data_IF_165364542189
#
_entry.id   IF_165364542189
#
_cell.length_a   1.000
_cell.length_b   1.000
_cell.length_c   1.000
_cell.angle_alpha   90.00
_cell.angle_beta   90.00
_cell.angle_gamma   90.00
#
_symmetry.space_group_name_H-M   'P 1'
#
loop_
_entity.id
_entity.type
_entity.pdbx_description
1 polymer ?
#
# COMPACT_ATOMS: atom_id res chain seq x y z
N UNK A 1 27.98 26.12 -17.56
CA UNK A 1 26.85 25.23 -16.87
C UNK A 1 26.32 24.12 -17.48
N UNK A 2 26.70 22.84 -17.32
CA UNK A 2 25.09 22.08 -18.32
C UNK A 2 23.98 22.85 -17.16
N UNK A 3 22.88 23.36 -18.08
CA UNK A 3 21.45 23.31 -18.01
C UNK A 3 20.93 21.83 -17.20
N UNK A 4 20.49 22.52 -15.77
CA UNK A 4 20.02 21.50 -14.76
C UNK A 4 18.91 20.91 -15.55
N UNK A 5 18.73 19.51 -15.96
CA UNK A 5 17.83 19.16 -16.86
C UNK A 5 16.33 18.72 -15.76
N UNK A 6 15.75 19.63 -15.58
CA UNK A 6 14.62 18.80 -14.67
C UNK A 6 13.28 17.68 -15.05
N UNK A 7 13.90 16.87 -14.59
CA UNK A 7 13.24 15.85 -15.07
C UNK A 7 11.59 15.42 -14.70
N UNK A 8 10.70 14.87 -15.65
CA UNK A 8 9.54 14.48 -15.37
C UNK A 8 9.53 12.80 -15.47
N UNK A 9 9.20 12.74 -14.23
CA UNK A 9 8.82 11.01 -13.45
C UNK A 9 7.08 10.74 -13.31
N UNK A 10 7.34 10.06 -13.87
CA UNK A 10 5.36 9.34 -13.56
C UNK A 10 5.61 8.07 -12.29
N UNK A 11 4.64 8.16 -11.62
CA UNK A 11 3.98 7.62 -10.55
C UNK A 11 2.78 6.27 -10.72
N UNK A 12 2.96 5.25 -11.05
CA UNK A 12 1.57 4.11 -11.34
C UNK A 12 1.59 3.24 -9.89
N UNK A 13 0.55 4.15 -9.00
CA UNK A 13 0.33 3.40 -7.68
C UNK A 13 -1.42 3.30 -7.52
N UNK A 14 -1.47 2.32 -7.14
CA UNK A 14 -3.02 1.99 -6.23
C UNK A 14 -3.39 1.82 -5.01
N UNK A 15 -3.98 1.49 -4.26
CA UNK A 15 -4.79 1.57 -3.30
C UNK A 15 -4.16 2.65 -1.78
N UNK A 16 -4.04 3.68 -2.50
CA UNK A 16 -3.38 5.15 -1.92
C UNK A 16 -4.24 5.39 -0.64
N UNK A 17 -5.18 4.83 -0.15
CA UNK A 17 -5.81 5.05 0.73
C UNK A 17 -5.47 4.18 2.25
N UNK A 18 -4.31 2.50 1.60
CA UNK A 18 -3.87 1.73 2.60
C UNK A 18 -2.37 2.34 2.90
N UNK A 19 -2.34 2.21 4.14
CA UNK A 19 -0.76 2.40 4.62
C UNK A 19 0.30 2.18 4.32
N UNK A 20 0.76 0.91 3.19
CA UNK A 20 2.04 1.12 2.48
C UNK A 20 2.02 1.80 0.87
N UNK A 21 1.37 2.29 0.32
CA UNK A 21 1.59 2.99 -0.83
C UNK A 21 1.42 4.43 -0.30
N UNK A 22 0.95 4.71 0.99
CA UNK A 22 1.33 5.71 1.56
C UNK A 22 2.57 6.65 1.81
N UNK A 23 3.40 5.08 2.39
CA UNK A 23 4.90 5.48 2.92
C UNK A 23 5.90 5.60 1.44
N UNK A 24 5.84 4.72 0.16
CA UNK A 24 5.86 5.15 -0.80
C UNK A 24 5.85 6.15 -1.82
N UNK A 25 4.49 6.76 -1.36
CA UNK A 25 4.35 8.50 -2.17
C UNK A 25 5.30 9.14 -1.09
N UNK A 26 5.32 9.28 0.12
CA UNK A 26 5.62 10.48 1.41
C UNK A 26 7.31 10.09 0.76
N UNK A 27 7.77 9.02 0.83
CA UNK A 27 9.34 8.99 0.26
C UNK A 27 9.65 9.65 -1.54
N UNK A 28 8.93 9.26 -2.30
CA UNK A 28 9.01 9.72 -3.55
C UNK A 28 8.78 11.23 -3.51
N UNK A 29 8.16 11.68 -2.77
CA UNK A 29 7.65 13.12 -2.68
C UNK A 29 8.69 13.63 -2.40
N UNK A 30 9.50 13.31 -1.16
CA UNK A 30 10.74 13.80 -0.04
C UNK A 30 11.72 13.67 -1.44
N UNK A 31 12.47 12.62 -2.27
CA UNK A 31 13.48 12.61 -2.77
C UNK A 31 13.67 13.63 -4.14
N UNK A 32 11.91 13.54 -5.19
CA UNK A 32 11.35 14.45 -5.51
C UNK A 32 11.36 16.25 -5.67
N UNK A 33 11.56 16.34 -4.18
CA UNK A 33 12.02 17.46 -3.84
C UNK A 33 13.53 17.89 -3.40
N UNK A 34 14.17 17.10 -2.96
CA UNK A 34 15.81 16.93 -2.78
C UNK A 34 16.66 16.99 -4.32
N UNK A 35 15.63 16.61 -5.00
CA UNK A 35 15.88 16.29 -6.47
C UNK A 35 15.77 17.14 -7.72
N UNK A 36 15.01 18.24 -7.37
CA UNK A 36 14.20 19.49 -8.08
C UNK A 36 14.08 18.58 -9.23
N UNK A 37 12.90 17.38 -9.28
CA UNK A 37 12.33 16.28 -10.83
C UNK A 37 10.29 16.61 -9.96
N UNK A 38 10.00 17.07 -11.22
CA UNK A 38 8.90 16.83 -11.11
C UNK A 38 7.91 15.30 -10.99
N UNK A 39 7.06 14.93 -10.34
CA UNK A 39 6.09 13.47 -10.09
C UNK A 39 4.63 14.04 -10.61
N UNK A 40 4.11 13.30 -11.02
CA UNK A 40 2.74 12.68 -11.79
C UNK A 40 2.68 11.51 -11.53
N UNK A 41 1.35 11.48 -10.36
CA UNK A 41 0.99 10.39 -9.94
C UNK A 41 -0.18 10.01 -10.55
N UNK A 42 -0.23 8.64 -10.90
CA UNK A 42 -1.49 8.18 -12.05
C UNK A 42 -1.77 6.93 -10.76
N UNK A 43 -2.87 7.51 -10.10
CA UNK A 43 -3.65 6.75 -9.23
C UNK A 43 -4.94 5.65 -9.94
N UNK A 44 -4.35 4.43 -9.61
CA UNK A 44 -5.49 3.30 -9.67
C UNK A 44 -5.96 3.24 -8.32
N UNK A 45 -6.86 2.31 -8.52
CA UNK A 45 -7.88 0.91 -7.44
C UNK A 45 -7.39 0.61 -7.18
N UNK A 46 -6.85 -0.47 -6.25
CA UNK A 46 -6.91 -1.45 -5.46
C UNK A 46 -8.90 -2.27 -5.49
N UNK A 47 -8.72 -3.08 -6.32
CA UNK A 47 -9.95 -3.23 -6.78
C UNK A 47 -11.08 -3.84 -5.75
N UNK A 48 -12.42 -4.23 -6.31
CA UNK A 48 -13.10 -5.20 -6.01
C UNK A 48 -13.48 -5.24 -4.41
N UNK A 49 -12.58 -6.24 -3.63
CA UNK A 49 -12.84 -6.99 -2.16
C UNK A 49 -13.30 -5.93 -0.95
N UNK A 50 -12.23 -4.56 -1.09
CA UNK A 50 -12.68 -4.13 -0.23
C UNK A 50 -13.66 -3.21 -0.03
N UNK A 51 -14.53 -2.80 -0.85
CA UNK A 51 -15.74 -2.06 -1.19
C UNK A 51 -16.87 -3.21 -1.10
N UNK A 52 -16.83 -4.24 -2.07
CA UNK A 52 -17.91 -5.73 -1.73
C UNK A 52 -17.66 -5.81 -0.32
N UNK A 53 -16.66 -6.36 0.30
CA UNK A 53 -16.84 -6.63 2.22
C UNK A 53 -17.34 -5.62 2.76
N UNK A 54 -16.30 -4.41 2.40
CA UNK A 54 -17.17 -3.23 3.49
C UNK A 54 -18.93 -2.79 3.17
N UNK A 55 -19.51 -3.02 2.48
CA UNK A 55 -21.02 -2.66 1.83
C UNK A 55 -21.40 -3.92 1.65
N UNK A 56 -21.14 -4.97 2.07
CA UNK A 56 -22.03 -6.46 1.42
C UNK A 56 -22.74 -6.48 0.15
N UNK A 57 -21.88 -5.71 -0.48
CA UNK A 57 -22.64 -5.99 -2.00
C UNK A 57 -22.21 -6.83 -2.96
N UNK A 58 -22.83 -7.71 -3.60
CA UNK A 58 -22.08 -8.54 -4.70
C UNK A 58 -22.55 -7.74 -5.82
N UNK A 59 -22.51 -7.01 -5.70
CA UNK A 59 -22.37 -5.74 -7.35
C UNK A 59 -20.65 -6.06 -7.83
N UNK A 60 -20.70 -6.90 -8.32
CA UNK A 60 -19.94 -7.30 -9.59
C UNK A 60 -19.73 -5.72 -10.58
N UNK A 61 -19.11 -4.57 -10.85
CA UNK A 61 -19.04 -4.05 -11.60
C UNK A 61 -18.33 -3.72 -12.80
N UNK A 62 -19.32 -4.39 -13.55
CA UNK A 62 -18.22 -4.64 -15.14
C UNK A 62 -17.68 -3.94 -15.81
N UNK A 63 -17.75 -2.54 -14.89
CA UNK A 63 -16.63 -1.45 -15.11
C UNK A 63 -15.30 -0.69 -14.48
N UNK A 64 -14.77 -1.64 -13.49
CA UNK A 64 -13.92 -1.66 -12.36
C UNK A 64 -12.03 -1.70 -13.51
N UNK A 65 -12.17 -1.99 -14.55
CA UNK A 65 -11.08 -1.33 -15.42
C UNK A 65 -11.04 -0.22 -16.22
N UNK A 66 -11.73 0.20 -15.95
CA UNK A 66 -11.67 1.47 -16.05
C UNK A 66 -10.84 2.51 -14.98
N UNK A 67 -11.02 2.17 -13.89
CA UNK A 67 -10.07 2.47 -12.89
C UNK A 67 -8.98 2.88 -13.13
N UNK A 68 -8.10 1.70 -13.85
CA UNK A 68 -6.60 1.94 -14.33
C UNK A 68 -6.54 1.96 -15.49
N UNK A 69 -7.33 2.90 -16.28
CA UNK A 69 -6.84 3.20 -17.60
C UNK A 69 -6.04 4.21 -17.50
N UNK A 70 -6.18 4.73 -16.68
CA UNK A 70 -5.23 6.01 -16.20
C UNK A 70 -3.39 5.31 -16.45
N UNK A 71 -3.50 4.24 -16.49
CA UNK A 71 -1.89 4.17 -16.24
C UNK A 71 -1.20 4.20 -17.95
N UNK A 72 -2.31 4.47 -18.89
CA UNK A 72 -2.09 4.10 -20.33
C UNK A 72 -1.66 5.55 -20.62
N UNK A 73 -2.38 6.59 -19.98
CA UNK A 73 -1.88 7.85 -19.81
C UNK A 73 -0.57 8.04 -19.86
N UNK A 74 0.18 7.42 -19.11
CA UNK A 74 1.63 7.69 -19.01
C UNK A 74 2.18 7.03 -19.72
N UNK A 75 2.11 6.81 -21.11
CA UNK A 75 2.52 6.20 -22.53
C UNK A 75 2.50 8.04 -23.38
N UNK A 76 1.04 8.53 -22.90
CA UNK A 76 1.47 9.54 -24.03
C UNK A 76 2.40 10.91 -23.96
N UNK A 77 3.11 10.97 -23.44
CA UNK A 77 4.71 11.38 -23.59
C UNK A 77 4.88 12.71 -22.74
N UNK A 78 5.77 13.14 -22.74
CA UNK A 78 6.61 14.15 -21.54
C UNK A 78 6.98 13.61 -20.33
N UNK A 79 7.34 12.31 -20.27
CA UNK A 79 7.85 11.40 -18.70
C UNK A 79 9.32 11.15 -19.28
N UNK A 80 10.19 11.39 -19.00
CA UNK A 80 11.92 11.11 -18.98
C UNK A 80 11.40 9.51 -17.73
N UNK A 81 11.30 9.16 -16.94
CA UNK A 81 10.58 7.88 -16.78
C UNK A 81 9.84 7.81 -15.40
N UNK A 82 9.83 6.07 -15.40
CA UNK A 82 8.33 5.98 -14.32
C UNK A 82 9.01 5.01 -12.87
N UNK A 83 8.17 5.35 -12.38
CA UNK A 83 8.37 4.40 -10.83
C UNK A 83 6.96 3.55 -11.08
N UNK A 84 6.46 2.41 -10.74
CA UNK A 84 5.41 1.58 -11.08
C UNK A 84 5.67 0.76 -9.46
N UNK A 85 4.37 0.73 -8.83
CA UNK A 85 4.25 -0.18 -8.15
C UNK A 85 3.41 -0.93 -8.23
N UNK A 86 3.50 -2.17 -8.67
CA UNK A 86 3.26 -3.16 -9.02
C UNK A 86 2.61 -4.43 -8.42
N UNK A 87 2.77 -4.19 -6.78
CA UNK A 87 1.59 -4.62 -5.87
C UNK A 87 0.83 -4.21 -5.36
N UNK A 88 0.62 -3.02 -5.45
CA UNK A 88 -0.48 -2.58 -5.67
C UNK A 88 -1.54 -2.43 -6.41
N UNK A 89 -0.94 -2.26 -8.00
CA UNK A 89 -1.79 -2.73 -9.17
C UNK A 89 -2.07 -4.14 -9.56
N UNK A 90 -1.15 -5.47 -9.21
CA UNK A 90 -1.04 -6.15 -9.81
C UNK A 90 -2.38 -7.14 -9.10
N UNK A 91 -2.93 -6.95 -8.02
CA UNK A 91 -4.42 -7.63 -7.96
C UNK A 91 -5.10 -7.20 -8.86
N UNK A 92 -5.38 -6.28 -9.78
CA UNK A 92 -6.40 -5.89 -10.52
C UNK A 92 -5.72 -6.49 -11.94
N UNK A 93 -4.90 -7.06 -12.34
CA UNK A 93 -4.17 -7.51 -13.35
C UNK A 93 -4.40 -9.09 -13.52
N UNK A 94 -5.19 -9.21 -13.48
CA UNK A 94 -5.78 -10.72 -13.03
C UNK A 94 -5.33 -11.95 -13.83
N UNK A 95 -4.63 -11.65 -15.32
CA UNK A 95 -3.96 -12.83 -15.95
C UNK A 95 -2.54 -11.70 -16.63
N UNK A 96 -2.19 -10.58 -16.42
CA UNK A 96 -1.01 -9.66 -16.70
C UNK A 96 -0.08 -10.17 -15.53
N UNK A 97 1.00 -10.98 -15.91
CA UNK A 97 2.52 -11.12 -15.14
C UNK A 97 2.96 -9.97 -14.87
N UNK A 98 4.06 -9.48 -13.98
CA UNK A 98 4.99 -8.17 -13.84
C UNK A 98 5.81 -7.75 -15.39
N UNK A 99 5.95 -8.88 -16.14
CA UNK A 99 6.94 -8.94 -16.82
C UNK A 99 6.16 -8.36 -18.32
N UNK A 100 4.93 -8.95 -18.16
CA UNK A 100 4.09 -8.68 -19.76
C UNK A 100 3.35 -7.25 -19.17
N UNK A 101 3.68 -6.91 -18.20
CA UNK A 101 3.16 -5.58 -18.03
C UNK A 101 4.11 -4.26 -18.26
N UNK A 102 5.22 -4.73 -18.24
CA UNK A 102 6.80 -4.23 -18.09
C UNK A 102 6.91 -3.94 -20.03
N UNK A 103 6.35 -4.54 -20.42
CA UNK A 103 6.98 -4.45 -22.22
C UNK A 103 5.83 -3.10 -22.37
N UNK A 104 4.90 -2.86 -21.63
CA UNK A 104 4.07 -1.66 -22.30
C UNK A 104 4.79 -0.46 -22.15
N UNK A 105 6.00 -0.54 -21.29
CA UNK A 105 6.89 0.72 -20.74
C UNK A 105 8.39 0.52 -21.14
N UNK A 106 8.65 -0.51 -22.00
CA UNK A 106 9.84 -0.92 -22.35
C UNK A 106 10.87 0.24 -23.20
N UNK A 107 9.94 1.51 -23.79
CA UNK A 107 10.48 2.72 -24.51
C UNK A 107 10.96 3.70 -23.30
N UNK A 108 10.99 3.40 -22.22
CA UNK A 108 11.08 4.50 -20.53
C UNK A 108 11.38 3.80 -19.79
N UNK A 109 12.96 4.44 -19.38
CA UNK A 109 13.36 3.87 -18.34
C UNK A 109 12.57 4.05 -16.77
N UNK A 110 12.79 2.54 -16.23
CA UNK A 110 11.83 1.84 -15.34
C UNK A 110 12.00 1.06 -14.22
N UNK A 111 11.48 2.13 -12.81
CA UNK A 111 11.89 1.12 -11.78
C UNK A 111 10.52 0.44 -11.25
N UNK A 112 10.44 -0.97 -11.13
CA UNK A 112 9.49 -1.26 -10.10
C UNK A 112 9.85 -1.81 -8.86
N UNK A 113 8.32 -1.14 -8.00
CA UNK A 113 8.22 -1.46 -7.05
C UNK A 113 7.61 -2.74 -6.42
N UNK A 114 8.25 -3.70 -5.51
CA UNK A 114 7.44 -5.33 -5.24
C UNK A 114 7.57 -5.90 -5.90
N UNK A 115 8.24 -6.14 -7.27
CA UNK A 115 8.17 -7.28 -8.09
C UNK A 115 9.29 -7.02 -8.79
N UNK A 116 10.32 -8.27 -9.63
CA UNK A 116 11.45 -8.77 -9.96
C UNK A 116 10.62 -8.50 -11.96
N UNK A 117 11.24 -7.57 -12.33
CA UNK A 117 11.41 -7.51 -13.79
C UNK A 117 12.61 -7.47 -14.45
N UNK A 118 12.90 -8.35 -15.79
CA UNK A 118 14.26 -8.92 -16.20
C UNK A 118 14.09 -7.69 -17.47
N UNK A 119 13.03 -7.19 -17.53
CA UNK A 119 13.22 -6.11 -18.97
C UNK A 119 14.53 -4.99 -19.00
N UNK A 120 15.03 -4.83 -20.18
CA UNK A 120 16.53 -4.29 -20.11
C UNK A 120 16.18 -2.90 -19.18
N UNK A 121 14.98 -2.10 -20.03
CA UNK A 121 15.33 -0.46 -19.42
C UNK A 121 14.64 -0.44 -17.79
N UNK A 122 14.18 -1.78 -17.43
CA UNK A 122 13.56 -1.94 -15.75
C UNK A 122 14.51 -2.47 -15.05
N UNK A 123 14.48 -1.94 -13.66
CA UNK A 123 15.30 -2.27 -13.00
C UNK A 123 13.99 -2.15 -11.37
N UNK A 124 14.38 -3.11 -10.19
CA UNK A 124 13.70 -3.75 -9.39
C UNK A 124 14.09 -3.29 -7.98
N UNK A 125 12.94 -2.59 -7.26
CA UNK A 125 13.16 -2.86 -5.05
C UNK A 125 12.48 -3.37 -5.21
N UNK A 126 12.78 -4.46 -4.35
CA UNK A 126 12.16 -5.77 -3.59
C UNK A 126 11.96 -5.80 -2.13
N UNK A 127 11.61 -6.28 -1.33
CA UNK A 127 11.60 -6.11 0.37
C UNK A 127 12.56 -7.42 0.40
N UNK A 128 13.51 -7.66 1.15
CA UNK A 128 13.95 -9.07 1.65
C UNK A 128 12.78 -10.00 2.53
N UNK A 129 11.63 -10.62 2.17
CA UNK A 129 10.93 -11.00 2.37
C UNK A 129 11.42 -12.29 3.48
N UNK A 130 12.13 -13.23 2.42
CA UNK A 130 12.86 -14.39 3.01
C UNK A 130 13.77 -13.56 4.68
N UNK A 131 14.54 -12.57 4.11
CA UNK A 131 15.00 -12.33 5.63
C UNK A 131 14.32 -12.20 6.83
N UNK A 132 12.87 -11.35 6.27
CA UNK A 132 12.43 -11.20 7.80
C UNK A 132 11.72 -11.95 8.27
N UNK A 133 10.76 -13.04 7.06
CA UNK A 133 10.34 -14.01 7.77
C UNK A 133 11.63 -15.25 8.95
N UNK A 134 12.37 -15.44 8.27
CA UNK A 134 13.77 -15.96 8.76
C UNK A 134 14.09 -14.97 10.09
N UNK A 135 13.88 -13.90 10.22
CA UNK A 135 14.34 -13.14 11.53
C UNK A 135 13.36 -13.67 13.07
N UNK A 136 11.68 -13.21 11.97
CA UNK A 136 10.90 -13.58 13.25
C UNK A 136 10.68 -15.41 13.55
N UNK A 137 10.92 -16.05 12.42
CA UNK A 137 10.71 -17.48 13.08
C UNK A 137 12.21 -18.22 13.95
N UNK A 138 13.26 -17.37 13.39
CA UNK A 138 14.60 -17.59 14.76
C UNK A 138 14.39 -17.17 15.92
N UNK A 139 13.77 -15.41 16.27
CA UNK A 139 13.17 -14.96 17.33
C UNK A 139 12.24 -16.23 18.12
N UNK A 140 10.74 -16.31 17.39
CA UNK A 140 10.23 -17.40 18.00
C UNK A 140 10.71 -18.69 18.71
N UNK A 141 11.60 -19.40 17.76
CA UNK A 141 12.20 -20.19 17.93
C UNK A 141 13.57 -20.33 18.73
N UNK A 142 14.22 -20.00 19.00
CA UNK A 142 15.69 -19.45 19.71
C UNK A 142 15.10 -19.07 21.13
N UNK A 143 14.40 -17.61 21.15
CA UNK A 143 14.24 -17.20 22.21
C UNK A 143 13.24 -17.68 23.01
N UNK A 144 12.37 -17.82 21.97
CA UNK A 144 10.72 -18.27 23.05
C UNK A 144 10.60 -19.75 23.03
N UNK A 145 11.20 -20.64 22.48
CA UNK A 145 11.24 -21.68 22.07
C UNK A 145 9.99 -22.41 21.54
N UNK A 146 9.32 -21.79 20.79
CA UNK A 146 8.23 -22.42 20.46
C UNK A 146 8.31 -23.12 19.38
N UNK A 147 7.63 -24.38 19.52
CA UNK A 147 7.37 -25.52 18.57
C UNK A 147 6.05 -25.82 17.27
N UNK A 148 4.95 -24.87 17.95
CA UNK A 148 3.75 -25.07 17.27
C UNK A 148 3.29 -23.89 16.65
N UNK A 149 3.79 -23.21 15.69
CA UNK A 149 3.79 -21.73 14.97
C UNK A 149 2.98 -21.75 14.00
N UNK A 150 1.83 -21.39 13.96
CA UNK A 150 1.03 -20.74 12.87
C UNK A 150 1.47 -19.78 11.89
N UNK A 151 0.81 -19.98 10.75
CA UNK A 151 1.17 -19.40 9.37
C UNK A 151 -0.68 -18.60 8.99
N UNK A 152 -0.71 -17.31 9.04
CA UNK A 152 -1.34 -16.62 8.27
C UNK A 152 -0.93 -16.02 6.95
N UNK A 153 -1.13 -16.54 5.79
CA UNK A 153 -0.35 -15.59 4.53
C UNK A 153 -1.38 -14.62 3.85
N UNK A 154 -0.53 -14.37 3.03
CA UNK A 154 -1.04 -13.27 2.23
C UNK A 154 -2.25 -13.84 0.93
N UNK A 155 -2.48 -12.87 -0.11
CA UNK A 155 -3.15 -13.53 -0.83
C UNK A 155 -2.26 -14.18 -2.10
N UNK A 156 -2.85 -15.41 -2.20
CA UNK A 156 -2.30 -16.84 -2.65
C UNK A 156 -1.63 -15.96 -4.29
N UNK A 157 -1.95 -14.78 -4.63
CA UNK A 157 -1.29 -14.86 -6.27
C UNK A 157 -0.29 -13.70 -6.07
N UNK A 158 0.08 -13.33 -4.67
CA UNK A 158 0.80 -12.11 -4.17
C UNK A 158 2.25 -12.84 -4.19
N UNK A 159 3.29 -12.17 -5.37
CA UNK A 159 4.49 -13.16 -4.85
C UNK A 159 5.34 -12.67 -3.45
N UNK A 160 5.20 -11.91 -2.94
CA UNK A 160 5.58 -11.10 -1.43
C UNK A 160 4.95 -12.22 -0.41
N UNK A 161 3.66 -12.48 -0.56
CA UNK A 161 2.68 -13.69 0.17
C UNK A 161 3.17 -15.12 0.12
N UNK A 162 3.99 -15.62 -1.26
CA UNK A 162 4.43 -16.82 -1.44
C UNK A 162 5.81 -16.91 -1.04
N UNK A 163 6.51 -15.67 -1.08
CA UNK A 163 7.86 -15.58 -0.82
C UNK A 163 8.12 -16.06 0.92
N UNK A 164 7.21 -15.10 1.52
CA UNK A 164 6.99 -15.11 3.04
C UNK A 164 5.96 -16.43 3.22
N UNK A 165 5.96 -17.42 3.05
CA UNK A 165 5.00 -18.74 2.95
C UNK A 165 6.09 -19.45 2.91
N UNK A 166 6.56 -19.62 1.88
CA UNK A 166 7.72 -20.52 1.72
C UNK A 166 8.86 -20.48 2.06
N UNK A 167 8.96 -18.94 2.87
CA UNK A 167 10.09 -19.39 3.81
C UNK A 167 9.79 -19.32 5.48
N UNK A 168 8.25 -19.56 5.39
CA UNK A 168 8.23 -20.28 6.61
C UNK A 168 8.15 -21.88 6.60
N UNK A 169 7.68 -22.37 5.96
CA UNK A 169 8.24 -24.13 5.61
C UNK A 169 9.63 -23.96 5.59
N UNK A 170 10.57 -23.62 4.75
CA UNK A 170 11.33 -23.64 5.04
C UNK A 170 12.00 -23.73 6.54
N UNK A 171 11.82 -22.09 6.88
CA UNK A 171 12.43 -22.25 9.07
C UNK A 171 12.01 -23.80 9.38
N UNK A 172 10.48 -23.80 9.10
CA UNK A 172 10.09 -25.32 10.37
C UNK A 172 10.92 -26.18 9.62
N UNK A 173 11.01 -26.82 8.59
CA UNK A 173 11.89 -27.94 7.84
C UNK A 173 13.19 -27.61 8.58
N UNK A 174 14.14 -26.15 8.76
CA UNK A 174 15.47 -26.04 9.38
C UNK A 174 15.53 -26.51 10.63
N UNK A 175 14.17 -26.19 11.55
CA UNK A 175 14.66 -26.29 12.86
C UNK A 175 13.92 -27.50 13.12
N UNK A 176 13.47 -28.71 12.13
CA UNK A 176 12.89 -30.08 12.67
C UNK A 176 11.39 -30.11 13.34
N UNK A 177 10.96 -28.81 12.98
CA UNK A 177 9.32 -28.33 13.33
C UNK A 177 8.31 -29.18 13.14
N UNK A 178 7.11 -29.91 13.04
CA UNK A 178 6.57 -30.64 12.85
C UNK A 178 5.37 -29.30 12.11
N UNK A 179 4.64 -29.36 10.55
CA UNK A 179 4.19 -28.58 9.74
C UNK A 179 3.04 -29.64 9.22
N UNK A 180 2.09 -28.45 8.73
CA UNK A 180 1.19 -29.06 8.11
C UNK A 180 -0.07 -28.08 7.83
N UNK A 181 -0.96 -28.65 6.40
CA UNK A 181 -1.54 -27.70 6.06
C UNK A 181 -2.67 -27.25 6.67
N UNK A 182 -3.06 -27.67 7.45
CA UNK A 182 -4.13 -27.43 9.30
C UNK A 182 -3.40 -26.05 9.63
N UNK A 183 -2.05 -25.32 9.94
CA UNK A 183 -1.43 -25.01 10.39
C UNK A 183 -1.42 -23.34 9.73
N UNK A 184 -1.55 -23.67 8.77
CA UNK A 184 -1.64 -22.22 7.74
C UNK A 184 -3.21 -21.77 7.01
N UNK A 185 -3.18 -20.75 7.12
CA UNK A 185 -4.87 -20.07 6.85
C UNK A 185 -4.04 -19.33 6.31
N UNK A 186 -5.66 -18.95 4.79
CA UNK A 186 -5.14 -17.93 3.60
C UNK A 186 -5.74 -16.60 4.46
N UNK A 187 -4.97 -15.50 4.04
CA UNK A 187 -5.77 -14.72 4.15
C UNK A 187 -5.64 -13.17 3.33
N UNK A 188 -5.93 -11.91 3.08
CA UNK A 188 -5.80 -11.40 2.05
C UNK A 188 -5.22 -9.72 2.07
N UNK A 189 -4.46 -9.42 3.03
CA UNK A 189 -3.74 -8.70 3.49
C UNK A 189 -4.70 -7.32 4.36
N UNK A 190 -6.08 -7.75 5.02
CA UNK A 190 -7.13 -6.98 5.63
C UNK A 190 -7.13 -7.02 6.52
N UNK A 191 -7.63 -6.37 7.29
CA UNK A 191 -7.86 -7.09 8.74
C UNK A 191 -9.22 -8.08 9.35
N UNK A 192 -9.87 -8.07 8.20
CA UNK A 192 -11.32 -9.15 7.85
C UNK A 192 -11.44 -10.57 8.16
N UNK A 193 -10.38 -10.72 8.61
CA UNK A 193 -10.09 -11.97 8.44
C UNK A 193 -10.24 -13.16 10.05
N UNK A 194 -10.85 -12.56 10.82
CA UNK A 194 -11.15 -13.33 11.92
C UNK A 194 -12.08 -14.84 12.17
N UNK A 195 -12.53 -14.79 10.76
CA UNK A 195 -13.14 -16.09 10.76
C UNK A 195 -11.91 -17.05 10.46
N UNK A 196 -11.07 -17.18 9.65
CA UNK A 196 -9.99 -17.52 9.16
C UNK A 196 -8.65 -17.38 10.33
N UNK A 197 -8.62 -16.86 11.07
CA UNK A 197 -7.77 -16.72 12.27
C UNK A 197 -8.64 -17.85 13.47
N UNK A 198 -9.86 -17.33 13.44
CA UNK A 198 -10.64 -18.32 14.63
C UNK A 198 -10.63 -20.06 14.20
N UNK A 199 -10.88 -20.39 13.05
CA UNK A 199 -10.31 -21.88 12.59
C UNK A 199 -9.23 -22.37 12.91
N UNK A 200 -8.13 -21.77 12.45
CA UNK A 200 -6.72 -21.53 12.41
C UNK A 200 -6.70 -21.95 13.71
N UNK A 201 -7.50 -21.34 15.09
CA UNK A 201 -7.18 -22.13 16.05
C UNK A 201 -8.07 -23.02 16.74
N UNK A 202 -9.41 -23.21 16.00
CA UNK A 202 -10.01 -24.78 16.36
C UNK A 202 -9.13 -25.62 15.75
N UNK A 203 -8.66 -25.95 14.66
CA UNK A 203 -7.62 -26.64 14.65
C UNK A 203 -6.74 -26.87 14.99
N UNK A 204 -6.13 -26.03 15.47
CA UNK A 204 -4.52 -26.11 16.10
C UNK A 204 -4.35 -25.21 17.91
N UNK A 205 -5.45 -26.16 18.36
CA UNK A 205 -5.81 -25.54 20.28
C UNK A 205 -4.47 -25.67 20.85
N UNK A 206 -3.01 -26.20 20.57
CA UNK A 206 -2.48 -26.30 21.11
C UNK A 206 -0.78 -24.56 20.46
N UNK A 207 -1.63 -23.97 20.13
CA UNK A 207 -0.58 -23.25 19.08
C UNK A 207 0.18 -21.92 20.06
N UNK A 208 1.16 -22.39 20.06
CA UNK A 208 1.87 -21.21 20.92
C UNK A 208 2.13 -19.67 20.09
N UNK A 209 2.66 -19.99 18.88
CA UNK A 209 2.28 -18.47 18.20
C UNK A 209 1.52 -18.43 16.97
N UNK A 210 1.52 -17.27 16.39
CA UNK A 210 0.88 -16.85 14.75
C UNK A 210 1.46 -16.13 14.64
N UNK A 211 2.38 -16.06 12.96
CA UNK A 211 3.17 -15.59 12.27
C UNK A 211 2.05 -14.63 11.28
N UNK A 212 1.93 -14.00 11.12
CA UNK A 212 1.30 -13.00 10.04
C UNK A 212 2.13 -12.84 9.44
N UNK A 213 1.41 -12.79 8.33
CA UNK A 213 2.13 -12.35 6.75
C UNK A 213 2.03 -10.52 6.48
N UNK A 214 1.27 -9.69 7.20
CA UNK A 214 1.43 -8.59 7.01
C UNK A 214 0.82 -8.00 8.72
N UNK A 215 0.83 -6.81 9.27
CA UNK A 215 0.42 -6.26 10.49
C UNK A 215 -1.33 -5.92 10.39
N UNK A 216 -1.90 -5.38 9.24
CA UNK A 216 -3.27 -5.59 9.19
C UNK A 216 -3.70 -6.83 9.58
N UNK A 217 -3.58 -7.88 9.34
CA UNK A 217 -4.07 -9.58 9.46
C UNK A 217 -3.53 -9.98 10.78
N UNK A 218 -2.69 -8.98 11.46
CA UNK A 218 -2.24 -9.72 13.00
C UNK A 218 -3.35 -8.54 13.88
N UNK A 219 -4.07 -8.01 13.39
CA UNK A 219 -4.44 -7.23 14.19
C UNK A 219 -5.87 -8.22 14.30
N UNK A 220 -6.83 -8.50 13.19
CA UNK A 220 -7.26 -9.68 13.45
C UNK A 220 -7.16 -10.90 14.46
N UNK A 221 -5.69 -11.45 14.30
CA UNK A 221 -5.26 -11.91 14.93
C UNK A 221 -5.57 -11.75 16.92
N UNK A 222 -5.27 -10.09 17.16
CA UNK A 222 -5.60 -9.72 18.69
C UNK A 222 -7.22 -10.28 18.95
N UNK A 223 -7.68 -9.51 17.83
CA UNK A 223 -9.77 -9.58 17.89
C UNK A 223 -9.69 -10.89 18.49
N UNK A 224 -9.40 -12.18 17.61
CA UNK A 224 -10.43 -12.94 17.87
C UNK A 224 -9.29 -13.89 19.59
N UNK A 225 -7.92 -13.56 19.88
CA UNK A 225 -7.55 -13.88 20.43
C UNK A 225 -8.07 -13.50 21.97
N UNK A 226 -8.83 -12.34 22.18
CA UNK A 226 -9.50 -11.34 22.89
C UNK A 226 -10.94 -12.00 23.47
N UNK A 227 -11.56 -12.37 21.93
CA UNK A 227 -12.98 -13.12 22.07
C UNK A 227 -12.91 -14.35 22.23
N UNK A 228 -11.53 -15.37 22.41
CA UNK A 228 -11.19 -16.57 22.91
C UNK A 228 -10.89 -16.56 24.84
N UNK A 229 -10.49 -14.49 25.41
CA UNK A 229 -10.03 -14.56 26.34
C UNK A 229 -8.56 -15.25 26.78
N UNK A 230 -8.11 -15.23 25.33
CA UNK A 230 -6.53 -15.80 24.89
C UNK A 230 -5.56 -13.74 25.59
N UNK A 231 -4.33 -14.02 26.45
CA UNK A 231 -3.88 -13.08 26.22
C UNK A 231 -2.47 -13.20 25.63
N UNK A 232 -2.79 -12.41 24.32
CA UNK A 232 -1.44 -12.09 23.58
C UNK A 232 0.24 -11.52 24.09
N UNK A 233 0.91 -12.15 23.68
CA UNK A 233 2.08 -12.18 24.33
C UNK A 233 2.18 -12.86 25.61
N UNK A 234 1.18 -13.94 26.14
CA UNK A 234 1.27 -14.71 27.32
C UNK A 234 0.95 -15.90 26.79
N UNK A 235 -0.68 -16.11 26.23
CA UNK A 235 -1.12 -17.32 26.26
C UNK A 235 -1.10 -17.71 24.40
N UNK A 236 -0.39 -16.81 23.69
CA UNK A 236 -0.05 -17.27 22.30
C UNK A 236 0.38 -15.62 21.99
N UNK A 237 1.47 -15.90 21.04
CA UNK A 237 2.80 -14.89 20.58
C UNK A 237 1.93 -14.14 19.39
N UNK A 238 1.83 -13.49 19.30
CA UNK A 238 1.70 -12.54 17.69
C UNK A 238 2.59 -11.86 16.87
N UNK A 239 3.02 -12.22 15.82
CA UNK A 239 3.91 -10.98 15.34
C UNK A 239 3.68 -10.76 13.57
N UNK A 240 4.19 -9.88 13.36
CA UNK A 240 3.19 -9.10 11.88
C UNK A 240 4.47 -8.49 10.94
N UNK A 241 3.95 -7.97 10.09
CA UNK A 241 5.08 -7.70 8.92
C UNK A 241 4.32 -6.29 8.46
N UNK A 242 5.08 -5.03 8.29
CA UNK A 242 5.38 -3.86 7.49
C UNK A 242 5.72 -2.65 8.60
N UNK A 243 5.66 -2.80 9.91
CA UNK A 243 5.73 -2.00 11.20
C UNK A 243 4.72 -0.85 10.99
N UNK A 244 3.67 -1.19 10.72
CA UNK A 244 2.47 -0.07 10.48
C UNK A 244 2.51 0.83 11.70
N UNK A 245 2.00 2.25 11.55
CA UNK A 245 2.03 3.35 12.37
C UNK A 245 0.92 2.59 13.89
N UNK A 246 0.02 1.65 13.48
CA UNK A 246 -0.68 1.49 14.45
C UNK A 246 -0.09 -0.02 15.18
N UNK A 247 0.72 -1.00 14.62
CA UNK A 247 1.84 -2.18 15.63
C UNK A 247 2.11 -1.58 16.57
N UNK A 248 2.73 0.10 16.70
CA UNK A 248 3.31 0.44 17.80
C UNK A 248 2.13 0.91 19.41
N UNK A 249 1.06 0.63 19.06
CA UNK A 249 -0.14 1.31 19.36
C UNK A 249 -1.01 -0.06 20.15
N UNK A 250 -0.88 -0.83 19.74
CA UNK A 250 -1.35 -2.07 20.44
C UNK A 250 -1.21 -2.57 21.62
N UNK A 251 -2.25 -3.25 22.37
CA UNK A 251 -1.97 -3.83 23.87
C UNK A 251 -2.03 -5.16 23.61
N UNK A 252 -0.74 -5.90 23.99
CA UNK A 252 0.76 -5.51 23.63
C UNK A 252 1.20 -4.96 22.46
N UNK A 253 1.92 -4.44 22.50
CA UNK A 253 2.45 -3.97 21.01
C UNK A 253 3.03 -4.53 20.57
N UNK A 254 3.07 -4.69 19.13
CA UNK A 254 3.14 -6.07 18.05
C UNK A 254 4.57 -5.99 17.50
N UNK A 255 5.24 -7.37 18.22
CA UNK A 255 6.22 -7.20 17.35
C UNK A 255 6.49 -7.51 15.70
N UNK A 256 6.85 -7.12 14.90
CA UNK A 256 6.99 -6.91 13.69
C UNK A 256 8.35 -6.65 12.59
N UNK A 257 8.11 -7.18 11.55
CA UNK A 257 9.26 -6.96 10.60
C UNK A 257 9.10 -5.23 10.34
N UNK A 258 10.40 -4.90 10.59
CA UNK A 258 10.12 -3.16 9.55
C UNK A 258 10.46 -3.41 8.28
N UNK A 259 9.45 -2.81 7.29
CA UNK A 259 9.58 -3.02 5.88
C UNK A 259 9.57 -1.34 5.46
N UNK A 260 10.55 -0.46 5.54
CA UNK A 260 10.32 1.22 5.64
C UNK A 260 10.38 1.39 4.09
N UNK A 261 8.84 1.51 3.91
CA UNK A 261 8.28 2.30 2.97
C UNK A 261 8.85 3.54 2.15
N UNK A 262 8.88 4.57 2.90
CA UNK A 262 9.92 6.00 2.88
C UNK A 262 10.98 5.68 2.31
N UNK A 263 11.84 4.54 2.98
CA UNK A 263 13.25 4.74 2.24
C UNK A 263 13.21 3.97 0.63
N UNK A 264 12.00 2.71 0.54
CA UNK A 264 11.92 2.26 -0.94
C UNK A 264 11.05 3.59 -1.64
N UNK A 265 10.64 4.15 -1.46
CA UNK A 265 9.85 5.11 -2.21
C UNK A 265 10.99 6.49 -2.50
N UNK A 266 11.86 6.88 -1.82
CA UNK A 266 13.29 7.39 -1.96
C UNK A 266 14.20 6.88 -2.74
N UNK A 267 14.82 5.54 -2.28
CA UNK A 267 15.60 5.35 -3.55
C UNK A 267 15.07 4.48 -4.92
N UNK A 268 14.12 4.81 -4.93
CA UNK A 268 13.40 4.37 -6.56
C UNK A 268 13.34 5.65 -7.25
N UNK A 269 13.25 6.78 -6.76
CA UNK A 269 13.45 8.07 -7.28
C UNK A 269 14.97 8.17 -7.93
N UNK A 270 16.22 8.26 -6.47
CA UNK A 270 16.92 8.51 -6.81
C UNK A 270 17.91 7.08 -7.62
N UNK A 271 17.44 6.01 -7.46
CA UNK A 271 17.74 5.00 -8.85
C UNK A 271 17.18 4.97 -10.03
N UNK A 272 15.96 6.06 -10.38
CA UNK A 272 15.82 6.21 -12.01
C UNK A 272 16.47 7.51 -12.05
N UNK A 273 16.97 8.28 -11.49
CA UNK A 273 17.48 9.51 -11.63
C UNK A 273 18.52 9.05 -11.81
N UNK A 274 19.45 7.79 -11.34
CA UNK A 274 20.76 7.14 -11.96
C UNK A 274 20.80 6.83 -13.14
N UNK A 275 19.79 6.06 -13.59
CA UNK A 275 19.36 5.20 -14.92
C UNK A 275 19.50 6.43 -15.96
N UNK A 276 18.60 7.48 -15.57
CA UNK A 276 18.23 8.70 -16.58
C UNK A 276 19.73 9.78 -17.17
N UNK A 277 20.24 9.00 -16.08
CA UNK A 277 21.97 9.70 -16.22
C UNK A 277 22.90 9.29 -16.69
N UNK A 278 22.84 8.54 -17.05
CA UNK A 278 23.17 7.00 -18.46
C UNK A 278 24.01 5.98 -17.80
N UNK A 279 23.52 5.66 -15.79
CA UNK A 279 24.73 4.91 -15.39
C UNK A 279 23.56 3.74 -15.27
N UNK A 280 24.11 2.72 -14.82
CA UNK A 280 23.49 1.11 -14.66
C UNK A 280 22.92 0.99 -13.12
N UNK A 281 21.59 0.79 -13.31
CA UNK A 281 20.97 0.18 -12.13
C UNK A 281 20.42 -0.85 -11.95
N UNK A 282 20.83 -1.67 -10.78
CA UNK A 282 20.39 -3.08 -10.72
C UNK A 282 19.61 -3.05 -9.40
N UNK A 283 18.71 -4.42 -9.94
CA UNK A 283 17.81 -5.07 -9.04
C UNK A 283 18.25 -5.41 -7.97
N UNK A 284 17.70 -4.72 -6.72
CA UNK A 284 18.14 -4.79 -5.56
C UNK A 284 17.02 -5.76 -4.16
N UNK A 285 17.13 -5.94 -2.96
CA UNK A 285 16.71 -5.89 -2.03
C UNK A 285 16.45 -4.91 -1.21
N UNK A 286 15.70 -4.17 -0.71
CA UNK A 286 15.48 -2.58 0.61
C UNK A 286 15.96 -3.33 1.61
N UNK A 287 16.92 -3.07 2.58
CA UNK A 287 17.14 -4.06 3.92
C UNK A 287 16.07 -3.53 4.52
N UNK A 288 15.69 -5.00 5.43
CA UNK A 288 14.79 -4.84 6.68
C UNK A 288 15.20 -5.26 8.13
N UNK A 289 14.19 -5.14 8.95
CA UNK A 289 14.78 -5.31 10.62
C UNK A 289 13.76 -5.96 11.09
N UNK A 290 13.91 -6.45 12.38
CA UNK A 290 12.92 -6.93 13.64
C UNK A 290 12.29 -5.92 14.46
N UNK A 291 11.37 -5.49 14.65
CA UNK A 291 11.11 -4.44 16.04
C UNK A 291 10.63 -5.61 16.96
N UNK A 292 11.09 -5.71 17.74
CA UNK A 292 10.83 -6.80 18.75
C UNK A 292 10.09 -5.61 19.72
N UNK A 293 8.47 -6.35 20.53
CA UNK A 293 7.77 -5.64 21.26
C UNK A 293 7.22 -6.52 22.19
N UNK A 294 6.23 -6.42 22.99
CA UNK A 294 5.46 -7.46 24.02
C UNK A 294 4.56 -8.17 23.12
N UNK A 295 4.01 -8.12 22.25
CA UNK A 295 3.31 -9.33 21.59
C UNK A 295 3.48 -10.57 21.31
N UNK A 296 5.48 -10.40 21.49
CA UNK A 296 5.95 -12.15 21.41
C UNK A 296 6.40 -12.35 22.58
N UNK A 297 5.85 -11.93 24.07
CA UNK A 297 6.42 -12.10 25.26
C UNK A 297 7.45 -11.45 25.89
N UNK A 298 8.34 -10.90 25.03
CA UNK A 298 9.52 -10.08 25.06
C UNK A 298 9.22 -8.86 26.24
N UNK A 299 9.90 -8.61 27.55
CA UNK A 299 9.88 -7.55 28.01
C UNK A 299 10.11 -6.15 27.17
N UNK A 300 9.84 -5.15 27.12
CA UNK A 300 10.50 -3.98 26.51
C UNK A 300 11.83 -3.99 27.26
N UNK A 301 12.98 -4.27 25.73
CA UNK A 301 14.20 -4.32 26.42
C UNK A 301 14.77 -2.92 27.50
N UNK A 302 14.02 -1.91 26.67
CA UNK A 302 14.29 -0.59 27.81
C UNK A 302 13.75 -0.86 29.45
N UNK A 303 14.15 -1.53 30.16
CA UNK A 303 13.59 -1.88 31.52
C UNK A 303 14.10 -0.48 31.96
N UNK A 304 13.14 0.22 33.05
CA UNK A 304 13.29 1.31 33.52
C UNK A 304 12.89 2.65 32.98
N UNK A 305 11.97 2.77 32.10
CA UNK A 305 11.07 3.96 32.23
C UNK A 305 10.48 3.88 33.66
N UNK A 306 11.66 4.14 34.77
CA UNK A 306 10.78 4.62 35.44
C UNK A 306 9.81 5.81 35.61
N UNK A 307 8.34 5.59 36.20
CA UNK A 307 7.82 6.82 35.86
C UNK A 307 8.35 8.28 36.25
N UNK A 308 8.69 8.80 34.88
CA UNK A 308 9.22 9.85 35.46
C UNK A 308 7.64 10.64 34.67
N UNK A 309 7.54 12.16 35.24
CA UNK A 309 6.74 13.14 34.64
C UNK A 309 6.78 12.98 33.01
N UNK A 310 8.49 13.36 32.41
CA UNK A 310 8.62 13.53 31.21
C UNK A 310 8.09 12.07 30.53
N UNK A 311 7.87 10.46 30.69
CA UNK A 311 7.76 9.36 30.06
C UNK A 311 6.05 9.89 29.73
N UNK A 312 5.28 10.32 31.01
CA UNK A 312 3.73 10.66 30.88
C UNK A 312 3.22 11.46 29.90
N UNK A 313 4.45 13.07 29.74
CA UNK A 313 4.35 14.15 29.00
C UNK A 313 4.86 13.30 27.42
N UNK A 314 5.24 12.57 27.18
CA UNK A 314 5.58 12.28 26.01
C UNK A 314 4.37 11.23 25.25
N UNK A 315 3.92 10.10 26.68
CA UNK A 315 2.46 8.96 26.14
C UNK A 315 1.40 10.17 26.10
N UNK A 316 1.33 11.35 26.48
CA UNK A 316 0.34 12.54 25.71
C UNK A 316 0.17 13.02 25.07
N UNK A 317 1.61 13.36 24.24
CA UNK A 317 1.70 13.56 23.32
C UNK A 317 1.29 12.97 21.91
N UNK A 318 2.01 12.19 21.97
CA UNK A 318 1.55 10.71 21.52
C UNK A 318 0.43 10.32 20.91
N UNK A 319 0.02 10.50 22.19
CA UNK A 319 -1.41 10.12 22.27
C UNK A 319 -2.47 11.46 21.36
N UNK A 320 -2.41 12.67 21.33
CA UNK A 320 -3.18 13.60 21.41
C UNK A 320 -2.48 13.86 19.74
N UNK A 321 -1.19 13.36 19.43
CA UNK A 321 -0.86 13.21 17.99
C UNK A 321 -1.79 12.55 17.12
N UNK A 322 -2.49 10.99 17.79
CA UNK A 322 -3.10 10.14 17.28
C UNK A 322 -4.54 10.29 17.23
N UNK A 323 -4.77 11.22 18.37
CA UNK A 323 -6.24 11.48 17.76
C UNK A 323 -6.64 12.90 17.21
N UNK A 324 -5.32 13.44 17.02
CA UNK A 324 -5.44 14.56 16.23
C UNK A 324 -5.57 14.24 14.83
N UNK A 325 -4.73 12.67 14.54
CA UNK A 325 -4.79 12.34 13.25
C UNK A 325 -5.69 11.62 13.03
N UNK A 326 -6.81 10.97 13.42
CA UNK A 326 -7.85 10.64 13.76
C UNK A 326 -8.88 10.85 13.62
N UNK A 327 -8.47 12.40 14.11
CA UNK A 327 -9.61 13.67 14.01
C UNK A 327 -9.71 14.30 12.33
N UNK A 328 -8.30 14.34 11.77
CA UNK A 328 -7.86 14.67 10.18
C UNK A 328 -8.87 13.59 9.48
N UNK A 329 -8.47 12.47 9.88
CA UNK A 329 -8.59 11.47 9.08
C UNK A 329 -10.66 11.21 8.65
N UNK A 330 -11.21 11.68 10.19
CA UNK A 330 -12.65 11.49 9.99
C UNK A 330 -13.21 12.59 9.20
N UNK A 331 -12.30 14.05 9.46
CA UNK A 331 -12.95 14.88 8.62
C UNK A 331 -12.69 15.23 7.12
N UNK A 332 -11.40 13.99 6.66
CA UNK A 332 -11.13 13.49 5.01
C UNK A 332 -12.51 12.97 4.91
N UNK A 333 -12.68 11.61 5.47
CA UNK A 333 -13.87 10.81 5.31
C UNK A 333 -15.12 11.41 4.97
N UNK A 334 -15.42 12.04 5.85
CA UNK A 334 -16.96 13.04 6.16
C UNK A 334 -16.74 14.07 4.87
N UNK A 335 -15.54 14.63 4.00
CA UNK A 335 -15.37 15.83 3.08
C UNK A 335 -15.57 14.57 1.75
N UNK A 336 -14.82 13.60 1.62
CA UNK A 336 -15.37 12.89 0.86
C UNK A 336 -16.82 12.24 0.72
N UNK A 337 -17.27 12.18 2.12
CA UNK A 337 -18.54 10.92 1.53
C UNK A 337 -19.80 12.63 1.62
N UNK A 338 -19.29 13.80 1.45
CA UNK A 338 -20.59 14.46 0.96
C UNK A 338 -19.96 15.18 0.19
N UNK A 339 -18.39 15.08 -0.86
CA UNK A 339 -18.11 15.75 -2.17
C UNK A 339 -19.08 14.88 -3.42
N UNK A 340 -19.10 13.34 -3.06
CA UNK A 340 -19.61 12.99 -4.23
C UNK A 340 -21.24 13.14 -4.40
N UNK A 341 -21.86 13.33 -3.39
CA UNK A 341 -23.05 13.49 -4.11
C UNK A 341 -23.71 15.04 -4.12
N UNK A 342 -22.70 15.88 -3.09
CA UNK A 342 -23.00 17.75 -3.90
C UNK A 342 -22.32 17.46 -5.61
N UNK A 343 -21.47 17.02 -6.04
CA UNK A 343 -20.88 16.92 -7.04
C UNK A 343 -22.19 16.35 -8.09
N UNK A 344 -22.46 15.44 -7.85
CA UNK A 344 -23.87 14.77 -8.42
C UNK A 344 -24.68 15.77 -8.55
N UNK A 345 -25.07 16.47 -7.50
CA UNK A 345 -26.37 17.34 -7.57
C UNK A 345 -26.09 18.70 -7.95
N UNK A 346 -24.58 19.10 -8.16
CA UNK A 346 -24.44 20.29 -8.72
C UNK A 346 -24.16 19.70 -10.48
N UNK A 347 -23.85 19.11 -10.82
CA UNK A 347 -23.84 18.38 -12.13
C UNK A 347 -25.33 18.24 -12.61
N UNK A 348 -26.18 17.94 -11.82
CA UNK A 348 -27.40 17.69 -12.37
C UNK A 348 -28.25 19.47 -12.51
N UNK A 349 -27.80 20.11 -11.46
CA UNK A 349 -28.29 21.32 -11.77
C UNK A 349 -28.15 22.23 -12.73
N UNK A 350 -26.76 21.93 -13.48
CA UNK A 350 -26.06 22.85 -13.92
C UNK A 350 -26.15 21.76 -15.88
N UNK A 351 -26.65 20.89 -15.94
CA UNK A 351 -26.55 20.05 -17.26
C UNK A 351 -26.94 20.93 -18.27
N UNK A 352 -27.63 22.20 -18.31
CA UNK A 352 -27.96 22.58 -19.58
C UNK A 352 -27.14 23.70 -19.85
N UNK A 353 -26.27 24.15 -19.27
CA UNK A 353 -24.76 25.06 -19.24
C UNK A 353 -23.59 24.62 -18.85
N UNK A 354 -23.00 24.66 -20.58
CA UNK A 354 -21.73 23.98 -20.18
C UNK A 354 -20.46 24.87 -19.21
N UNK A 355 -20.58 25.90 -19.18
CA UNK A 355 -20.35 26.89 -18.61
C UNK A 355 -20.26 26.88 -17.26
N UNK A 356 -21.43 27.16 -16.52
CA UNK A 356 -21.75 26.73 -14.92
C UNK A 356 -21.42 25.95 -15.17
N UNK A 357 -21.59 24.48 -15.63
CA UNK A 357 -21.37 23.38 -14.93
C UNK A 357 -19.92 23.42 -14.68
N UNK A 358 -18.50 23.67 -15.50
CA UNK A 358 -17.03 23.55 -15.63
C UNK A 358 -17.06 24.09 -14.55
N UNK A 359 -17.67 25.74 -14.38
CA UNK A 359 -17.21 26.66 -13.03
C UNK A 359 -17.43 25.69 -11.78
N UNK A 360 -18.65 25.21 -11.62
CA UNK A 360 -19.27 25.08 -10.91
C UNK A 360 -18.36 23.57 -10.09
N UNK A 361 -18.29 22.63 -11.11
CA UNK A 361 -17.51 21.01 -10.95
C UNK A 361 -15.89 21.69 -10.58
N UNK A 362 -15.30 22.78 -10.75
CA UNK A 362 -14.42 23.65 -10.86
C UNK A 362 -13.92 23.88 -8.83
N UNK A 363 -14.92 24.66 -8.81
CA UNK A 363 -15.15 25.07 -7.16
C UNK A 363 -15.81 24.00 -6.39
N UNK A 364 -16.56 22.83 -6.74
CA UNK A 364 -16.56 21.73 -5.74
C UNK A 364 -14.94 20.86 -5.85
N UNK A 365 -14.36 21.21 -6.56
CA UNK A 365 -13.06 20.46 -6.97
C UNK A 365 -12.19 21.17 -5.71
N UNK A 366 -12.10 22.56 -4.97
CA UNK A 366 -11.35 23.37 -4.38
C UNK A 366 -11.93 22.69 -2.63
N UNK A 367 -13.10 22.37 -2.41
CA UNK A 367 -13.43 21.31 -1.22
C UNK A 367 -12.26 19.99 -0.78
N UNK A 368 -11.58 19.96 -1.66
CA UNK A 368 -10.22 18.91 -1.95
C UNK A 368 -9.20 19.17 -1.60
N UNK A 369 -8.97 20.96 -1.00
CA UNK A 369 -7.83 21.71 -1.13
C UNK A 369 -6.33 21.22 -2.31
N UNK A 370 -6.93 20.68 -3.09
CA UNK A 370 -5.83 20.47 -4.64
C UNK A 370 -5.43 22.17 -4.63
N UNK A 371 -3.75 21.71 -4.76
CA UNK A 371 -2.98 23.42 -5.32
C UNK A 371 -3.55 23.69 -6.54
N UNK A 372 -3.46 22.94 -7.27
CA UNK A 372 -3.94 23.05 -8.87
C UNK A 372 -4.64 21.50 -8.98
N UNK A 373 -5.82 21.98 -10.17
CA UNK A 373 -6.90 21.31 -10.15
C UNK A 373 -7.30 21.18 -12.58
N UNK A 374 -7.43 20.11 -12.70
CA UNK A 374 -7.35 19.76 -14.15
C UNK A 374 -8.49 19.68 -14.82
N UNK A 375 -9.53 19.90 -15.26
CA UNK A 375 -10.77 19.45 -16.01
C UNK A 375 -10.23 19.17 -17.30
N UNK A 376 -9.77 18.19 -18.59
CA UNK A 376 -10.23 17.94 -19.74
C UNK A 376 -11.32 17.14 -19.69
N UNK A 377 -12.29 17.09 -20.89
CA UNK A 377 -13.34 16.75 -21.51
C UNK A 377 -12.82 16.35 -22.67
N UNK A 378 -13.11 14.74 -23.43
CA UNK A 378 -13.40 14.61 -24.55
C UNK A 378 -14.10 14.88 -25.40
N UNK A 379 -13.84 15.26 -26.64
CA UNK A 379 -14.55 15.66 -27.76
C UNK A 379 -15.74 15.08 -27.92
N UNK A 380 -15.93 13.03 -28.02
CA UNK A 380 -16.65 12.67 -28.13
C UNK A 380 -16.34 11.77 -26.96
N UNK A 381 -18.01 10.97 -26.90
CA UNK A 381 -18.56 10.45 -25.10
C UNK A 381 -18.02 9.25 -26.14
N UNK A 382 -16.85 8.10 -24.99
CA UNK A 382 -15.95 7.47 -24.83
C UNK A 382 -16.91 6.00 -24.69
N UNK A 383 -17.77 5.49 -25.26
CA UNK A 383 -18.47 4.47 -25.09
C UNK A 383 -17.65 2.85 -25.25
N UNK A 384 -17.09 2.52 -24.11
CA UNK A 384 -16.52 1.31 -24.07
C UNK A 384 -17.46 0.32 -23.84
N UNK A 385 -17.12 -0.99 -24.80
CA UNK A 385 -18.10 -1.93 -24.82
C UNK A 385 -17.07 -3.42 -24.05
N UNK A 386 -17.54 -4.18 -23.56
CA UNK A 386 -17.25 -5.25 -22.93
C UNK A 386 -16.33 -5.97 -23.85
N UNK A 387 -16.09 -6.33 -25.06
CA UNK A 387 -15.60 -7.01 -25.79
C UNK A 387 -14.42 -6.09 -26.99
N UNK A 388 -14.38 -4.85 -26.86
CA UNK A 388 -13.98 -4.01 -27.48
C UNK A 388 -12.92 -3.38 -26.75
N UNK A 389 -11.39 -3.46 -27.52
CA UNK A 389 -9.98 -2.95 -26.79
C UNK A 389 -10.24 -1.16 -26.51
N UNK A 390 -9.66 -1.03 -25.78
CA UNK A 390 -10.08 0.14 -25.12
C UNK A 390 -8.96 0.71 -25.94
N UNK A 391 -9.27 2.25 -26.94
CA UNK A 391 -8.11 3.20 -27.42
C UNK A 391 -8.12 4.42 -26.69
N UNK A 392 -7.15 5.10 -26.12
CA UNK A 392 -6.84 6.03 -25.33
C UNK A 392 -7.37 7.22 -26.61
N UNK A 393 -7.93 8.32 -26.40
CA UNK A 393 -8.20 9.42 -27.26
C UNK A 393 -7.05 10.06 -27.49
N UNK A 394 -6.75 10.47 -28.78
CA UNK A 394 -5.25 11.04 -29.03
C UNK A 394 -5.75 12.49 -28.55
N UNK A 395 -6.53 13.02 -28.39
CA UNK A 395 -6.70 14.59 -27.84
C UNK A 395 -7.91 14.37 -26.86
N UNK A 396 -7.21 15.46 -25.84
CA UNK A 396 -8.07 15.94 -24.97
C UNK A 396 -8.04 17.30 -24.76
N UNK A 397 -9.26 18.24 -24.49
CA UNK A 397 -9.52 19.46 -24.27
C UNK A 397 -9.56 19.84 -23.09
N UNK A 398 -8.53 20.69 -22.91
CA UNK A 398 -8.59 21.54 -21.54
C UNK A 398 -10.03 22.52 -21.41
N UNK A 399 -10.79 21.65 -20.63
CA UNK A 399 -11.79 22.73 -20.14
C UNK A 399 -12.30 23.50 -19.07
N UNK A 400 -11.20 23.64 -18.32
CA UNK A 400 -11.22 24.22 -16.93
C UNK A 400 -10.09 23.98 -16.26
N UNK A 401 -9.45 24.94 -15.20
CA UNK A 401 -8.70 24.61 -14.49
C UNK A 401 -8.55 25.62 -13.56
N UNK A 402 -8.08 24.85 -12.31
CA UNK A 402 -8.17 25.86 -11.22
C UNK A 402 -6.38 26.03 -10.53
N UNK A 403 -6.05 27.04 -10.24
CA UNK A 403 -4.20 27.35 -9.89
C UNK A 403 -4.52 28.27 -8.84
N UNK A 404 -3.53 28.60 -7.78
CA UNK A 404 -3.46 29.25 -6.54
C UNK A 404 -5.40 30.08 -6.44
N UNK A 405 -6.17 29.35 -6.22
CA UNK A 405 -7.33 29.72 -5.74
C UNK A 405 -8.49 30.32 -7.03
N UNK A 406 -7.59 30.76 -8.25
CA UNK A 406 -8.13 31.14 -9.37
C UNK A 406 -8.80 30.28 -10.09
N UNK A 407 -10.25 30.21 -10.32
CA UNK A 407 -10.56 29.26 -11.52
C UNK A 407 -10.50 30.05 -12.92
N UNK A 408 -10.79 28.70 -13.92
CA UNK A 408 -10.43 29.24 -14.97
C UNK A 408 -11.37 28.39 -16.26
N UNK A 409 -12.82 28.51 -16.21
CA UNK A 409 -13.31 27.38 -17.75
C UNK A 409 -13.11 28.02 -19.27
#
# INVERSE_FOLDING_TARGET
MKEHKRYNIGILIGGVHTYFPKEHILGIAEAAEELDVNVCFFLGTQTKDFFEDMLGGTHKNSFDYQFNTIHDYSLIGGLDGLIINYGTLGLQLKNESAEQFALKFNSIPTVFLTEIVHEPNCHSLICDNKQGIRLVMAHLIEEHHCSNILFVSGPAQNTDAKERKATYFEMMERYHLPVSDKMIAQGDYSEFIDRQVDQLLDDNPNAEAIVFANDEMAFAGYRVCEKRGLKVGKDILITGFDDCERASGMDPALTTVVQDGVLMGRMAVYDLIYKLDGKDALSRRVPISLCVRESCGCQEKNGKTQNTPLNLVDQIHKLNRTITNMKLELINFQRKSWFIPSLARTLNDCMDDEHAFLLEAMENMRELRTKCTYLFLLDEPVVCRKDEEWKCPENLRLAAHCRNGETFA
#
